data_IF_976982010875
#
_entry.id   IF_976982010875
#
_cell.length_a   1.000
_cell.length_b   1.000
_cell.length_c   1.000
_cell.angle_alpha   90.00
_cell.angle_beta   90.00
_cell.angle_gamma   90.00
#
_symmetry.space_group_name_H-M   'P 1'
#
loop_
_entity.id
_entity.type
_entity.pdbx_description
1 polymer ?
#
# COMPACT_ATOMS: atom_id res chain seq x y z
N UNK A 1 -14.71 -32.93 27.90
CA UNK A 1 -14.20 -33.01 26.51
C UNK A 1 -14.56 -32.06 25.57
N UNK A 2 -15.55 -30.50 26.64
CA UNK A 2 -15.97 -29.19 25.99
C UNK A 2 -15.26 -28.17 25.92
N UNK A 3 -14.02 -28.33 26.18
CA UNK A 3 -12.68 -27.50 25.45
C UNK A 3 -12.16 -27.59 24.21
N UNK A 4 -12.32 -28.46 23.97
CA UNK A 4 -11.57 -28.30 22.68
C UNK A 4 -12.43 -28.19 21.32
N UNK A 5 -13.81 -28.28 21.38
CA UNK A 5 -14.36 -28.10 20.65
C UNK A 5 -14.94 -26.39 20.36
N UNK A 6 -14.96 -25.87 21.56
CA UNK A 6 -14.88 -23.98 21.73
C UNK A 6 -13.69 -23.21 21.23
N UNK A 7 -12.70 -24.28 21.36
CA UNK A 7 -11.37 -23.38 20.71
C UNK A 7 -11.42 -23.31 19.26
N UNK A 8 -11.60 -24.96 19.01
CA UNK A 8 -11.72 -25.03 17.37
C UNK A 8 -13.16 -23.94 16.80
N UNK A 9 -13.77 -23.78 17.53
CA UNK A 9 -14.92 -22.72 16.65
C UNK A 9 -14.63 -21.40 16.96
N UNK A 10 -13.50 -21.11 18.09
CA UNK A 10 -13.28 -19.80 18.33
C UNK A 10 -12.25 -19.11 17.03
N UNK A 11 -11.49 -20.71 16.81
CA UNK A 11 -10.29 -20.13 15.71
C UNK A 11 -11.25 -20.13 14.33
N UNK A 12 -11.96 -21.36 14.06
CA UNK A 12 -13.00 -21.09 12.44
C UNK A 12 -13.67 -19.62 12.72
N UNK A 13 -13.95 -18.86 13.95
CA UNK A 13 -15.11 -17.56 13.79
C UNK A 13 -13.75 -16.41 13.77
N UNK A 14 -12.79 -16.54 13.99
CA UNK A 14 -10.99 -15.87 14.11
C UNK A 14 -10.66 -15.76 12.19
N UNK A 15 -10.59 -17.22 11.59
CA UNK A 15 -10.83 -17.06 10.37
C UNK A 15 -11.45 -16.51 9.27
N UNK A 16 -12.98 -16.00 10.11
CA UNK A 16 -13.81 -15.60 9.44
C UNK A 16 -13.82 -14.27 9.17
N UNK A 17 -13.28 -13.40 10.91
CA UNK A 17 -13.32 -12.19 10.91
C UNK A 17 -12.19 -11.69 9.75
N UNK A 18 -10.83 -12.02 9.96
CA UNK A 18 -9.68 -12.08 9.18
C UNK A 18 -9.94 -12.08 7.48
N UNK A 19 -10.99 -13.00 6.90
CA UNK A 19 -11.46 -12.94 5.48
C UNK A 19 -12.01 -12.28 5.11
N UNK A 20 -13.11 -11.37 6.69
CA UNK A 20 -14.07 -10.26 6.24
C UNK A 20 -13.07 -8.88 6.22
N UNK A 21 -12.47 -8.86 7.12
CA UNK A 21 -11.43 -8.00 7.17
C UNK A 21 -10.63 -7.40 6.41
N UNK A 22 -10.14 -8.10 5.24
CA UNK A 22 -9.06 -8.48 4.24
C UNK A 22 -10.24 -8.29 3.18
N UNK A 23 -11.74 -8.49 2.79
CA UNK A 23 -12.45 -8.06 1.82
C UNK A 23 -12.72 -6.97 1.85
N UNK A 24 -12.88 -6.34 2.80
CA UNK A 24 -13.66 -4.72 3.42
C UNK A 24 -12.00 -3.72 3.34
N UNK A 25 -11.01 -4.16 3.12
CA UNK A 25 -9.73 -3.38 2.82
C UNK A 25 -9.54 -2.59 1.72
N UNK A 26 -9.32 -1.23 2.19
CA UNK A 26 -8.67 -0.90 0.34
C UNK A 26 -7.97 -1.19 -0.14
N UNK A 27 -7.66 -1.08 -1.90
CA UNK A 27 -7.14 -1.83 -2.68
C UNK A 27 -4.97 -1.71 -2.25
N UNK A 28 -4.94 -2.14 -2.87
CA UNK A 28 -2.85 -2.71 -2.30
C UNK A 28 -2.34 -2.03 -0.97
N UNK A 29 -3.10 -2.65 -0.12
CA UNK A 29 -2.97 -3.21 1.87
C UNK A 29 -2.07 -4.26 1.39
N UNK A 30 -1.24 -4.26 2.49
CA UNK A 30 -0.14 -4.84 2.80
C UNK A 30 -0.28 -5.91 4.37
N UNK A 31 -0.55 -4.75 5.11
CA UNK A 31 -0.94 -5.05 6.39
C UNK A 31 -2.39 -4.65 6.95
N UNK A 32 -3.45 -4.91 7.34
CA UNK A 32 -4.66 -4.70 8.37
C UNK A 32 -4.45 -4.68 9.52
N UNK A 33 -4.57 -3.92 10.44
CA UNK A 33 -4.27 -3.17 11.99
C UNK A 33 -5.61 -3.49 12.48
N UNK A 34 -6.54 -4.28 13.46
CA UNK A 34 -7.78 -3.81 14.31
C UNK A 34 -7.38 -3.95 15.95
N UNK A 35 -7.83 -3.25 16.39
CA UNK A 35 -8.58 -3.08 17.52
C UNK A 35 -9.82 -3.10 18.10
N UNK A 36 -10.54 -4.37 18.69
CA UNK A 36 -11.53 -4.35 18.99
C UNK A 36 -11.28 -4.02 21.00
N UNK A 37 -12.35 -3.12 21.32
CA UNK A 37 -12.80 -3.13 22.75
C UNK A 37 -14.01 -3.78 22.62
N UNK A 38 -14.56 -5.05 24.01
CA UNK A 38 -15.94 -5.29 24.03
C UNK A 38 -16.06 -4.85 25.63
N UNK A 39 -17.23 -4.33 25.85
CA UNK A 39 -18.18 -3.69 26.97
C UNK A 39 -19.53 -4.21 27.07
N UNK A 40 -20.25 -4.69 28.05
CA UNK A 40 -21.61 -4.56 28.13
C UNK A 40 -21.94 -3.16 28.48
N UNK A 41 -22.90 -2.59 28.14
CA UNK A 41 -24.24 -1.49 28.24
C UNK A 41 -24.79 -2.08 29.29
N UNK A 42 -25.43 -0.72 30.45
CA UNK A 42 -26.58 -1.34 31.15
C UNK A 42 -27.04 -2.33 31.47
N UNK A 43 -27.77 -2.17 29.78
CA UNK A 43 -29.29 -3.28 28.97
C UNK A 43 -28.46 -4.26 28.96
N UNK A 44 -27.62 -4.79 29.47
CA UNK A 44 -26.39 -6.56 28.99
C UNK A 44 -25.97 -6.19 27.60
N UNK A 45 -26.14 -5.27 27.05
CA UNK A 45 -25.85 -5.33 25.06
C UNK A 45 -24.46 -5.14 25.14
N UNK A 46 -23.97 -6.30 23.83
CA UNK A 46 -22.57 -6.23 24.06
C UNK A 46 -22.49 -5.08 22.71
N UNK A 47 -21.50 -4.15 23.44
CA UNK A 47 -20.88 -3.04 22.57
C UNK A 47 -19.53 -3.11 21.92
N UNK A 48 -19.34 -2.82 20.79
CA UNK A 48 -17.63 -2.80 20.52
C UNK A 48 -17.20 -1.77 19.87
N UNK A 49 -16.06 -1.15 20.61
CA UNK A 49 -15.74 -0.02 20.43
C UNK A 49 -14.47 -0.35 19.40
N UNK A 50 -13.93 0.31 18.65
CA UNK A 50 -12.94 -0.39 17.19
C UNK A 50 -12.07 1.23 16.71
N UNK A 51 -10.74 0.21 16.16
CA UNK A 51 -9.81 1.57 15.65
C UNK A 51 -9.09 0.16 14.40
N UNK A 52 -9.47 0.50 13.26
CA UNK A 52 -9.09 -0.01 12.07
C UNK A 52 -8.02 0.61 11.55
N UNK A 53 -6.89 0.07 10.66
CA UNK A 53 -6.11 0.87 9.51
C UNK A 53 -5.75 -0.47 8.75
N UNK A 54 -5.17 -0.23 7.48
CA UNK A 54 -4.37 -0.71 6.47
C UNK A 54 -3.16 0.45 6.52
N UNK A 55 -2.05 -0.73 5.95
CA UNK A 55 -0.71 -0.06 5.53
C UNK A 55 -1.11 -0.18 3.85
N UNK A 56 -1.17 0.86 3.36
CA UNK A 56 -1.57 0.94 1.68
C UNK A 56 0.30 0.81 1.22
N UNK A 57 0.28 -0.19 0.34
CA UNK A 57 0.93 0.30 -0.67
C UNK A 57 0.66 1.14 -1.72
N UNK A 58 1.51 2.31 -2.08
CA UNK A 58 0.69 3.81 -3.02
C UNK A 58 1.26 3.26 -4.19
N UNK A 59 2.67 2.39 -4.31
CA UNK A 59 3.74 2.39 -4.84
C UNK A 59 5.33 3.57 -5.02
N UNK A 60 5.21 4.51 -4.33
CA UNK A 60 6.24 5.32 -4.20
C UNK A 60 6.44 5.67 -2.56
N UNK A 61 5.51 5.18 -2.11
CA UNK A 61 5.62 5.57 -0.66
C UNK A 61 4.04 4.33 0.44
N UNK A 62 4.56 4.10 1.46
CA UNK A 62 3.66 3.19 2.33
C UNK A 62 2.57 4.52 2.49
N UNK A 63 1.39 4.52 2.51
CA UNK A 63 0.19 4.90 3.24
C UNK A 63 -0.56 4.38 4.08
N UNK A 64 -1.44 5.14 4.88
CA UNK A 64 -2.59 5.15 5.69
C UNK A 64 -3.49 4.90 4.74
N UNK A 65 -4.50 3.53 4.82
CA UNK A 65 -5.53 3.47 4.15
C UNK A 65 -6.76 3.36 5.80
N UNK A 66 -7.92 4.23 5.28
CA UNK A 66 -9.10 3.60 6.43
C UNK A 66 -9.71 2.46 6.24
N UNK A 67 -10.09 1.62 6.94
CA UNK A 67 -10.61 0.28 6.87
C UNK A 67 -12.14 0.40 6.93
N UNK A 68 -13.24 0.40 5.85
CA UNK A 68 -14.31 0.69 6.33
C UNK A 68 -14.92 -0.61 7.57
N UNK A 69 -15.82 -0.16 8.72
CA UNK A 69 -15.67 -1.15 9.48
C UNK A 69 -17.24 -1.47 9.35
N UNK A 70 -17.64 -2.76 8.51
CA UNK A 70 -19.32 -2.72 8.32
C UNK A 70 -20.13 -3.55 9.34
N UNK A 71 -21.40 -3.91 9.19
CA UNK A 71 -22.10 -4.46 9.98
C UNK A 71 -21.50 -6.14 10.15
N UNK A 72 -21.05 -6.97 8.74
CA UNK A 72 -20.64 -7.98 8.23
C UNK A 72 -19.21 -8.14 9.59
N UNK A 73 -18.69 -7.28 9.57
CA UNK A 73 -17.37 -7.72 10.35
C UNK A 73 -17.66 -7.24 11.73
N UNK A 74 -18.79 -6.18 11.93
CA UNK A 74 -19.30 -6.41 13.44
C UNK A 74 -19.73 -7.46 13.92
N UNK A 75 -20.60 -7.98 13.20
CA UNK A 75 -21.38 -9.57 13.86
C UNK A 75 -20.16 -10.43 14.17
N UNK A 76 -19.54 -10.80 13.43
CA UNK A 76 -18.32 -11.41 13.46
C UNK A 76 -17.40 -11.39 14.61
N UNK A 77 -16.78 -10.34 15.09
CA UNK A 77 -16.06 -9.96 15.92
C UNK A 77 -17.28 -9.94 17.11
N UNK A 78 -17.69 -9.48 17.26
CA UNK A 78 -19.13 -9.96 18.62
C UNK A 78 -19.19 -11.40 18.53
N UNK A 79 -19.53 -12.34 17.81
CA UNK A 79 -19.26 -13.32 17.65
C UNK A 79 -18.52 -14.40 18.31
N UNK A 80 -17.09 -13.99 18.15
CA UNK A 80 -16.03 -14.04 18.52
C UNK A 80 -15.92 -14.01 20.07
N UNK A 81 -16.57 -12.90 20.42
CA UNK A 81 -16.80 -12.39 21.99
C UNK A 81 -17.42 -12.99 23.10
N UNK A 82 -18.49 -13.41 22.23
CA UNK A 82 -19.63 -14.74 22.59
C UNK A 82 -19.48 -15.93 22.87
N UNK A 83 -18.70 -16.59 21.43
CA UNK A 83 -18.06 -17.80 22.15
C UNK A 83 -16.76 -18.13 23.26
N UNK A 84 -16.37 -17.06 23.11
CA UNK A 84 -15.11 -17.29 24.51
C UNK A 84 -16.10 -17.24 25.59
N UNK A 85 -16.96 -15.90 25.79
CA UNK A 85 -18.09 -15.95 26.88
C UNK A 85 -18.49 -17.49 27.14
N UNK A 86 -18.87 -18.17 26.27
CA UNK A 86 -19.63 -19.56 26.52
C UNK A 86 -18.94 -20.54 27.17
N UNK A 87 -17.56 -20.39 26.65
CA UNK A 87 -16.82 -21.87 27.51
C UNK A 87 -16.17 -21.55 29.13
N UNK A 88 -16.42 -19.94 29.16
CA UNK A 88 -16.32 -19.71 30.69
C UNK A 88 -16.74 -18.05 30.91
N UNK A 89 -18.11 -17.80 31.53
CA UNK A 89 -18.98 -16.71 31.78
C UNK A 89 -17.59 -15.23 32.38
N UNK A 90 -17.11 -15.69 32.58
CA UNK A 90 -15.73 -14.73 33.13
C UNK A 90 -14.48 -14.83 32.30
N UNK A 91 -14.58 -15.38 31.35
CA UNK A 91 -13.59 -15.32 30.24
C UNK A 91 -13.95 -14.90 28.45
N UNK A 92 -14.99 -13.71 28.59
CA UNK A 92 -14.89 -12.98 27.48
C UNK A 92 -13.84 -12.34 27.85
N UNK A 93 -13.35 -11.95 26.13
CA UNK A 93 -12.11 -10.88 26.23
C UNK A 93 -12.88 -9.83 26.04
N UNK A 94 -12.17 -8.57 26.69
CA UNK A 94 -12.15 -7.33 26.70
C UNK A 94 -11.50 -5.98 25.57
N UNK A 95 -10.37 -6.52 25.05
CA UNK A 95 -9.37 -6.28 23.98
C UNK A 95 -9.63 -7.55 22.97
N UNK A 96 -9.47 -7.01 21.51
CA UNK A 96 -9.05 -7.89 20.46
C UNK A 96 -8.15 -7.26 19.77
N UNK A 97 -6.79 -7.34 19.70
CA UNK A 97 -5.50 -6.89 18.84
C UNK A 97 -5.77 -8.24 17.81
N UNK A 98 -5.80 -7.84 16.12
CA UNK A 98 -5.34 -8.26 15.01
C UNK A 98 -5.04 -8.15 14.20
N UNK A 99 -3.53 -8.40 13.60
CA UNK A 99 -2.70 -7.78 12.32
C UNK A 99 -2.78 -9.06 11.48
N UNK A 100 -3.18 -8.56 10.44
CA UNK A 100 -3.64 -9.26 9.04
C UNK A 100 -2.64 -9.28 8.34
N UNK A 101 -1.47 -10.11 7.63
CA UNK A 101 -1.09 -9.87 6.53
C UNK A 101 -1.39 -10.38 5.02
N UNK A 102 -1.04 -9.77 3.69
CA UNK A 102 -1.75 -10.06 2.73
C UNK A 102 -1.65 -11.19 2.33
N UNK A 103 -0.83 -12.68 2.70
CA UNK A 103 -1.41 -13.52 2.31
C UNK A 103 -2.24 -14.43 3.87
N UNK A 104 -3.41 -13.44 4.09
CA UNK A 104 -3.87 -13.77 5.10
C UNK A 104 -3.40 -14.93 6.47
N UNK A 105 -1.84 -14.75 6.85
CA UNK A 105 -1.22 -14.69 7.95
C UNK A 105 -1.58 -13.79 8.99
N UNK A 106 -1.82 -13.59 10.40
CA UNK A 106 -2.75 -13.18 10.90
C UNK A 106 -1.67 -13.30 12.02
N UNK A 107 -1.61 -12.21 13.30
CA UNK A 107 -1.46 -12.40 14.73
C UNK A 107 -2.67 -11.75 15.26
N UNK A 108 -3.40 -12.59 16.29
CA UNK A 108 -4.30 -12.44 17.19
C UNK A 108 -3.82 -12.24 18.66
N UNK A 109 -4.29 -11.29 19.68
CA UNK A 109 -4.05 -11.12 21.03
C UNK A 109 -5.72 -10.30 21.70
N UNK A 110 -5.78 -11.71 22.95
CA UNK A 110 -6.90 -11.24 23.22
C UNK A 110 -6.60 -10.56 25.07
N UNK A 111 -7.31 -9.37 25.07
CA UNK A 111 -6.72 -8.60 26.38
C UNK A 111 -8.14 -9.09 27.53
N UNK A 112 -7.91 -8.87 28.72
CA UNK A 112 -8.86 -8.99 29.44
C UNK A 112 -8.84 -7.53 30.77
N UNK A 113 -8.16 -7.44 30.69
CA UNK A 113 -8.18 -5.66 31.38
C UNK A 113 -9.54 -4.93 30.72
N UNK A 114 -9.74 -4.11 31.50
CA UNK A 114 -10.42 -3.26 31.39
C UNK A 114 -10.75 -2.19 30.07
N UNK A 115 -11.75 -2.32 29.06
CA UNK A 115 -11.60 -1.49 27.82
C UNK A 115 -11.24 -0.22 28.49
N UNK A 116 -10.13 0.81 27.68
CA UNK A 116 -9.31 2.18 27.72
C UNK A 116 -10.29 3.03 27.32
N UNK A 117 -10.16 2.77 25.88
CA UNK A 117 -11.13 3.81 25.18
C UNK A 117 -12.57 3.87 25.17
N UNK A 118 -13.45 3.23 25.13
CA UNK A 118 -15.07 2.99 25.78
C UNK A 118 -14.98 3.62 27.04
N UNK A 119 -14.15 3.83 28.12
CA UNK A 119 -13.95 4.47 29.48
C UNK A 119 -13.18 6.11 28.99
N UNK A 120 -13.11 6.68 27.58
CA UNK A 120 -12.38 7.85 27.69
C UNK A 120 -11.17 7.98 28.02
N UNK A 121 -10.05 6.97 28.35
CA UNK A 121 -9.07 6.80 28.47
C UNK A 121 -8.32 6.99 27.24
N UNK A 122 -7.61 7.35 26.68
CA UNK A 122 -6.30 7.75 25.56
C UNK A 122 -4.64 7.78 26.43
N UNK A 123 -4.48 6.60 25.75
CA UNK A 123 -3.04 5.81 26.03
C UNK A 123 -2.11 5.37 24.43
N UNK A 124 -0.68 5.69 24.97
CA UNK A 124 0.09 5.03 24.32
C UNK A 124 -0.10 3.48 23.28
N UNK A 125 -0.67 2.59 24.35
CA UNK A 125 -1.15 1.21 23.96
C UNK A 125 -2.86 1.17 22.73
N UNK A 126 -3.19 1.88 23.43
CA UNK A 126 -4.65 1.74 22.59
C UNK A 126 -4.85 2.83 21.29
N UNK A 127 -3.93 4.14 21.56
CA UNK A 127 -4.32 4.90 20.42
C UNK A 127 -3.35 5.26 19.67
N UNK A 128 -2.03 5.51 20.67
CA UNK A 128 -0.50 6.31 20.39
C UNK A 128 -0.50 5.01 19.59
N UNK A 129 -0.51 3.68 19.52
CA UNK A 129 0.24 2.55 18.79
C UNK A 129 -0.92 2.75 17.32
N UNK A 130 -1.73 3.10 17.11
CA UNK A 130 -2.24 3.57 15.98
C UNK A 130 -1.59 4.85 14.81
N UNK A 131 -1.57 5.57 15.75
CA UNK A 131 -0.87 6.80 15.36
C UNK A 131 0.29 6.65 14.79
N UNK A 132 1.17 6.14 15.40
CA UNK A 132 2.95 5.62 15.43
C UNK A 132 3.23 4.51 14.18
N UNK A 133 1.63 3.60 13.99
CA UNK A 133 1.77 2.50 13.43
C UNK A 133 2.88 2.62 11.90
N UNK A 134 2.21 3.92 11.00
CA UNK A 134 2.85 4.20 9.51
C UNK A 134 4.22 4.16 10.03
N UNK A 135 4.52 5.03 11.14
CA UNK A 135 5.96 5.56 10.83
C UNK A 135 6.51 4.35 11.46
N UNK A 136 6.39 3.39 12.37
CA UNK A 136 7.37 2.33 12.86
C UNK A 136 7.37 1.34 11.46
N UNK A 137 5.84 0.88 11.00
CA UNK A 137 6.35 0.44 9.54
C UNK A 137 7.63 0.63 8.82
N UNK A 138 7.04 1.92 8.68
CA UNK A 138 8.54 2.57 7.35
C UNK A 138 9.43 2.64 8.20
N UNK A 139 9.98 2.72 9.20
CA UNK A 139 11.36 2.07 9.80
C UNK A 139 11.93 0.89 9.69
N UNK A 140 10.92 -0.24 9.98
CA UNK A 140 11.33 -1.41 9.70
C UNK A 140 10.99 -2.25 8.48
N UNK A 141 10.30 -1.42 7.21
CA UNK A 141 10.66 -2.00 6.29
C UNK A 141 10.82 -1.12 4.29
N UNK A 142 11.76 0.08 5.31
CA UNK A 142 11.98 1.47 4.37
C UNK A 142 11.17 2.35 4.37
N UNK A 143 11.41 3.64 3.41
CA UNK A 143 10.46 4.37 3.33
C UNK A 143 9.61 4.37 2.02
N UNK A 144 10.21 3.84 1.51
CA UNK A 144 9.30 3.29 0.17
C UNK A 144 8.56 1.53 0.54
N UNK A 145 7.69 1.08 -0.27
CA UNK A 145 7.39 -0.49 -0.86
C UNK A 145 8.69 -0.83 -1.64
N UNK A 146 9.15 -2.32 -1.24
CA UNK A 146 9.93 -2.50 -2.22
C UNK A 146 9.29 -2.73 -3.44
N UNK A 147 9.91 -2.35 -4.46
CA UNK A 147 9.08 -2.06 -5.84
C UNK A 147 8.25 -3.12 -5.72
N UNK A 148 6.72 -3.37 -6.50
CA UNK A 148 6.81 -4.29 -6.96
C UNK A 148 7.19 -4.94 -8.25
N UNK A 149 7.99 -5.91 -8.00
CA UNK A 149 8.03 -7.17 -9.05
C UNK A 149 6.88 -7.77 -9.27
N UNK A 150 5.62 -7.36 -9.12
CA UNK A 150 4.43 -7.71 -9.49
C UNK A 150 4.33 -8.61 -10.52
N UNK A 151 4.66 -8.46 -11.66
CA UNK A 151 5.06 -8.96 -12.92
C UNK A 151 6.39 -9.63 -12.83
N UNK A 152 6.34 -10.79 -12.84
CA UNK A 152 7.85 -11.42 -13.91
C UNK A 152 8.27 -11.11 -14.78
N UNK A 153 9.06 -10.12 -14.72
CA UNK A 153 9.69 -9.08 -16.18
C UNK A 153 10.65 -10.70 -16.73
N UNK A 154 10.56 -10.98 -17.85
CA UNK A 154 11.64 -11.82 -18.68
C UNK A 154 12.73 -11.41 -18.60
N UNK A 155 14.06 -11.98 -18.71
CA UNK A 155 15.72 -11.58 -19.19
C UNK A 155 15.61 -10.80 -20.09
N UNK A 156 14.35 -11.16 -21.19
CA UNK A 156 14.70 -10.13 -22.51
C UNK A 156 13.89 -9.03 -21.73
N UNK A 157 12.83 -8.46 -21.48
CA UNK A 157 12.16 -7.56 -21.02
C UNK A 157 12.63 -6.20 -19.96
N UNK A 158 13.76 -7.49 -19.13
CA UNK A 158 14.22 -6.84 -18.43
C UNK A 158 16.09 -6.03 -19.11
N UNK A 159 16.23 -6.99 -19.77
CA UNK A 159 17.57 -6.16 -20.59
C UNK A 159 17.01 -5.19 -21.76
N UNK A 160 15.78 -4.81 -21.80
CA UNK A 160 15.28 -3.70 -22.34
C UNK A 160 14.85 -2.44 -21.55
N UNK A 161 14.74 -2.83 -20.09
CA UNK A 161 14.57 -2.22 -19.23
C UNK A 161 15.77 -1.35 -18.76
N UNK A 162 16.96 -2.01 -18.61
CA UNK A 162 18.20 -1.64 -18.17
C UNK A 162 18.75 -1.17 -19.33
N UNK A 163 18.37 -1.13 -20.60
CA UNK A 163 18.81 0.18 -21.68
C UNK A 163 17.95 1.40 -21.33
N UNK A 164 16.90 0.84 -21.28
CA UNK A 164 15.58 2.54 -21.11
C UNK A 164 16.56 3.23 -19.88
N UNK A 165 16.72 2.62 -18.67
CA UNK A 165 17.50 2.99 -17.57
C UNK A 165 18.87 3.65 -18.06
N UNK A 166 19.65 3.05 -18.94
CA UNK A 166 20.76 3.41 -19.24
C UNK A 166 20.88 4.33 -19.82
N UNK A 167 19.93 5.19 -20.81
CA UNK A 167 19.73 6.08 -21.29
C UNK A 167 19.20 7.25 -20.89
N UNK A 168 18.18 6.88 -19.90
CA UNK A 168 17.51 8.06 -18.74
C UNK A 168 19.06 8.80 -18.25
N UNK A 169 19.66 7.75 -17.73
CA UNK A 169 20.82 8.25 -16.81
C UNK A 169 21.75 8.89 -17.39
N UNK A 170 22.03 8.51 -19.12
CA UNK A 170 22.97 9.35 -19.91
C UNK A 170 22.77 10.81 -20.20
N UNK A 171 20.88 10.76 -20.42
CA UNK A 171 20.68 12.13 -20.80
C UNK A 171 20.04 13.13 -19.58
N UNK A 172 19.95 12.62 -18.64
CA UNK A 172 19.99 13.53 -17.32
C UNK A 172 20.73 15.12 -17.36
N UNK A 173 20.41 15.73 -16.86
CA UNK A 173 20.97 17.16 -16.49
C UNK A 173 22.31 16.68 -15.59
N UNK A 174 23.46 18.09 -15.45
CA UNK A 174 24.50 17.98 -14.41
C UNK A 174 23.81 18.15 -12.85
N UNK A 175 24.16 17.00 -11.77
CA UNK A 175 23.44 17.34 -10.43
C UNK A 175 22.13 16.85 -10.68
N UNK A 176 21.72 15.93 -11.57
CA UNK A 176 20.37 15.04 -11.02
C UNK A 176 20.59 13.84 -10.34
N UNK A 177 19.19 13.98 -9.61
CA UNK A 177 19.78 13.13 -7.99
C UNK A 177 18.67 11.91 -8.18
N UNK A 178 17.54 11.90 -9.01
CA UNK A 178 16.68 11.32 -9.32
C UNK A 178 15.39 11.88 -10.27
N UNK A 179 15.67 10.58 -11.56
CA UNK A 179 14.16 10.64 -12.48
C UNK A 179 13.24 10.18 -12.23
N UNK A 180 11.85 10.63 -12.36
CA UNK A 180 10.99 10.27 -11.44
C UNK A 180 9.72 10.15 -12.93
N UNK A 181 9.31 8.94 -13.50
CA UNK A 181 8.52 8.49 -14.38
C UNK A 181 6.86 7.69 -14.12
N UNK A 182 6.16 8.39 -15.04
CA UNK A 182 5.14 7.61 -15.33
C UNK A 182 4.67 7.39 -16.80
N UNK A 183 4.16 6.15 -16.53
CA UNK A 183 3.76 5.61 -18.06
C UNK A 183 2.56 5.08 -18.17
N UNK A 184 1.66 5.54 -18.79
CA UNK A 184 0.38 4.77 -19.18
C UNK A 184 0.35 3.98 -20.58
N UNK A 185 -0.64 2.78 -20.84
CA UNK A 185 -0.74 2.09 -21.82
C UNK A 185 -1.91 1.71 -21.61
N UNK A 186 -2.52 1.68 -23.09
CA UNK A 186 -4.01 1.09 -22.73
C UNK A 186 -3.93 0.19 -24.51
N UNK A 187 -4.56 -1.16 -24.48
CA UNK A 187 -5.26 -1.33 -25.56
C UNK A 187 -6.20 -1.34 -26.35
N UNK A 188 -6.32 -0.09 -27.35
CA UNK A 188 -7.73 -0.18 -28.19
C UNK A 188 -8.03 -1.22 -28.66
N UNK A 189 -9.66 -1.38 -28.91
CA UNK A 189 -9.89 -2.73 -29.51
C UNK A 189 -9.78 -3.52 -30.89
N UNK A 190 -8.55 -2.94 -31.73
CA UNK A 190 -8.27 -3.77 -32.49
C UNK A 190 -6.88 -3.93 -32.04
N UNK A 191 -6.22 -3.67 -31.15
CA UNK A 191 -5.26 -4.31 -30.43
C UNK A 191 -3.43 -3.65 -30.26
N UNK A 192 -4.09 -2.19 -30.83
CA UNK A 192 -3.10 -1.23 -31.03
C UNK A 192 -2.73 -0.44 -29.60
N UNK A 193 -1.74 -0.15 -29.21
CA UNK A 193 -1.59 0.27 -28.18
C UNK A 193 -1.42 1.73 -28.29
N UNK A 194 -2.29 2.38 -27.47
CA UNK A 194 -2.03 3.84 -26.72
C UNK A 194 -1.40 4.10 -25.66
N UNK A 195 -0.53 5.13 -25.52
CA UNK A 195 0.05 5.54 -24.38
C UNK A 195 0.16 6.99 -24.49
N UNK A 196 0.47 7.54 -22.91
CA UNK A 196 0.92 8.65 -22.19
C UNK A 196 1.66 8.23 -21.42
N UNK A 197 2.28 10.10 -20.92
CA UNK A 197 3.62 9.90 -20.22
C UNK A 197 4.07 11.02 -19.81
N UNK A 198 4.37 11.17 -18.27
CA UNK A 198 5.22 12.25 -17.97
C UNK A 198 6.31 11.88 -17.59
N UNK A 199 7.35 12.50 -16.72
CA UNK A 199 8.47 12.99 -16.61
C UNK A 199 8.95 14.00 -16.09
N UNK A 200 9.83 13.90 -15.03
CA UNK A 200 10.12 15.25 -14.14
C UNK A 200 12.14 14.35 -13.95
N UNK A 201 12.80 15.27 -13.92
CA UNK A 201 14.04 15.45 -13.08
C UNK A 201 14.31 16.09 -11.81
N UNK A 202 14.67 15.70 -10.94
CA UNK A 202 14.82 16.08 -9.27
C UNK A 202 16.84 16.24 -9.97
N UNK A 203 17.02 17.64 -9.60
CA UNK A 203 18.31 17.70 -9.95
C UNK A 203 18.88 19.15 -8.51
N UNK A 204 20.41 18.97 -8.05
CA UNK A 204 20.92 19.91 -6.70
C UNK A 204 20.99 21.12 -8.05
N UNK A 205 20.40 22.22 -7.82
CA UNK A 205 21.01 23.46 -8.22
C UNK A 205 21.07 24.65 -7.00
N UNK A 206 22.59 24.86 -7.42
CA UNK A 206 22.94 26.05 -6.48
C UNK A 206 22.88 25.61 -5.16
N UNK A 207 22.54 24.36 -4.21
CA UNK A 207 22.61 23.80 -3.63
C UNK A 207 21.44 23.92 -2.95
N UNK A 208 20.64 24.12 -4.02
CA UNK A 208 19.07 23.35 -3.52
C UNK A 208 18.62 22.53 -4.40
N UNK A 209 16.90 21.73 -4.10
CA UNK A 209 16.62 20.91 -5.12
C UNK A 209 15.66 21.43 -5.28
N UNK A 210 15.62 21.16 -7.27
CA UNK A 210 14.57 21.51 -8.21
C UNK A 210 14.52 20.71 -8.68
N UNK A 211 12.84 20.57 -9.49
CA UNK A 211 12.22 19.44 -9.82
C UNK A 211 12.34 20.32 -11.58
N UNK A 212 12.88 19.69 -12.90
CA UNK A 212 12.83 19.95 -13.78
C UNK A 212 12.09 19.39 -14.61
N UNK A 213 11.35 19.56 -15.71
CA UNK A 213 10.92 19.14 -16.80
C UNK A 213 11.25 18.11 -17.64
N UNK A 214 11.65 16.94 -17.63
CA UNK A 214 12.38 16.06 -18.64
C UNK A 214 12.00 15.23 -19.53
N UNK A 215 12.06 16.04 -20.73
CA UNK A 215 11.56 14.92 -22.01
C UNK A 215 11.55 14.17 -22.15
N UNK A 216 11.02 12.99 -22.39
CA UNK A 216 12.02 11.71 -22.72
C UNK A 216 13.33 11.60 -23.97
N UNK A 217 13.87 11.05 -23.78
CA UNK A 217 14.95 11.03 -24.76
C UNK A 217 14.90 9.99 -25.96
N UNK A 218 15.21 11.20 -27.16
CA UNK A 218 14.92 10.35 -28.38
C UNK A 218 14.77 9.68 -29.01
N UNK A 219 16.17 8.19 -28.03
CA UNK A 219 16.28 7.42 -28.69
C UNK A 219 15.48 6.43 -28.06
N UNK A 220 14.55 6.91 -27.39
CA UNK A 220 13.66 5.86 -26.32
C UNK A 220 12.46 5.43 -27.22
N UNK A 221 11.90 7.00 -27.71
CA UNK A 221 10.18 6.92 -28.23
C UNK A 221 9.94 5.33 -28.50
N UNK A 222 10.42 4.70 -29.56
CA UNK A 222 10.58 3.34 -29.85
C UNK A 222 10.47 2.12 -29.40
N UNK A 223 11.89 1.71 -28.49
CA UNK A 223 12.12 0.88 -27.43
C UNK A 223 11.20 1.22 -26.00
N UNK A 224 11.05 2.11 -25.79
CA UNK A 224 10.26 2.28 -24.33
C UNK A 224 8.73 1.59 -24.86
N UNK A 225 7.87 2.01 -26.31
CA UNK A 225 6.86 2.45 -26.29
C UNK A 225 6.58 0.21 -26.72
N UNK A 226 7.50 -0.05 -27.45
CA UNK A 226 7.40 -1.55 -27.72
C UNK A 226 7.08 -2.21 -26.04
N UNK A 227 8.49 -2.06 -25.40
CA UNK A 227 8.28 -2.49 -23.91
C UNK A 227 7.45 -2.78 -23.44
N UNK A 228 7.10 -1.04 -23.40
CA UNK A 228 5.17 -1.03 -22.52
C UNK A 228 4.18 -1.55 -23.06
N UNK A 229 4.01 -1.35 -24.51
CA UNK A 229 2.95 -2.05 -25.36
C UNK A 229 2.87 -4.00 -25.21
N UNK A 230 4.30 -4.39 -25.10
CA UNK A 230 4.29 -6.17 -24.99
C UNK A 230 4.02 -6.61 -23.33
N UNK A 231 4.07 -5.50 -22.40
CA UNK A 231 3.73 -5.73 -20.96
C UNK A 231 2.50 -5.57 -20.78
N UNK A 232 1.91 -4.68 -21.91
CA UNK A 232 0.28 -4.48 -21.61
C UNK A 232 -0.64 -5.46 -22.34
N UNK A 233 0.25 -6.03 -23.34
CA UNK A 233 -0.78 -7.05 -24.10
C UNK A 233 -0.73 -8.57 -22.98
N UNK A 234 0.46 -8.65 -22.13
CA UNK A 234 0.31 -9.91 -21.15
C UNK A 234 -0.60 -9.74 -19.61
N UNK A 235 -1.11 -8.46 -20.02
CA UNK A 235 -2.03 -7.73 -18.84
C UNK A 235 -3.57 -8.63 -18.72
N UNK A 236 -4.30 -8.90 -18.18
CA UNK A 236 -5.50 -9.28 -17.82
C UNK A 236 -6.49 -8.17 -18.66
N UNK A 237 -6.57 -6.85 -18.45
CA UNK A 237 -7.26 -6.15 -18.88
C UNK A 237 -6.84 -5.27 -20.11
N UNK A 238 -5.95 -5.35 -20.03
CA UNK A 238 -5.10 -4.91 -21.66
C UNK A 238 -4.90 -3.45 -20.87
N UNK A 239 -4.11 -3.24 -20.00
CA UNK A 239 -3.60 -1.48 -19.33
C UNK A 239 -3.13 -1.55 -18.50
N UNK A 240 -2.31 -0.95 -18.42
CA UNK A 240 -1.01 -1.13 -17.78
C UNK A 240 -0.30 0.32 -17.73
N UNK A 241 -0.36 1.16 -16.50
CA UNK A 241 0.62 1.85 -15.90
C UNK A 241 2.14 1.84 -15.30
N UNK A 242 2.94 1.79 -15.31
CA UNK A 242 4.37 1.98 -14.90
C UNK A 242 4.54 3.20 -14.32
N UNK A 243 4.76 3.31 -12.79
CA UNK A 243 5.71 4.21 -12.25
C UNK A 243 7.39 3.46 -11.76
N UNK A 244 8.69 4.39 -12.75
CA UNK A 244 9.70 4.19 -12.19
C UNK A 244 10.74 5.38 -11.79
N UNK A 245 11.17 5.08 -10.97
CA UNK A 245 12.24 5.79 -10.55
C UNK A 245 13.64 5.46 -10.47
N UNK A 246 14.21 6.51 -11.32
CA UNK A 246 15.49 6.00 -11.75
C UNK A 246 16.49 6.70 -10.43
N UNK A 247 17.18 5.86 -9.95
CA UNK A 247 18.28 6.76 -8.97
C UNK A 247 20.14 6.67 -10.10
N UNK A 248 20.97 6.81 -9.34
CA UNK A 248 22.19 6.32 -9.74
C UNK A 248 22.50 5.31 -10.14
N UNK A 249 22.55 4.62 -9.03
CA UNK A 249 23.26 3.55 -9.01
C UNK A 249 21.76 2.10 -9.09
N UNK A 250 20.68 2.41 -9.26
CA UNK A 250 19.48 1.88 -8.79
C UNK A 250 18.47 2.29 -9.29
N UNK A 251 17.05 1.25 -9.65
CA UNK A 251 15.97 2.33 -10.00
C UNK A 251 15.36 1.47 -9.12
N UNK A 252 13.59 2.03 -8.95
CA UNK A 252 12.19 1.35 -8.18
C UNK A 252 11.40 1.29 -9.51
N UNK A 253 11.20 -0.07 -9.28
CA UNK A 253 9.97 -0.24 -10.87
C UNK A 253 9.06 -0.53 -10.09
N UNK A 254 7.23 -0.53 -10.51
CA UNK A 254 6.79 -0.52 -9.82
C UNK A 254 5.17 -0.89 -11.00
N UNK A 255 4.48 -1.93 -11.14
CA UNK A 255 3.36 -1.92 -12.26
C UNK A 255 1.71 -2.33 -11.41
N UNK A 256 1.02 -1.41 -12.59
CA UNK A 256 -0.32 -1.46 -11.70
C UNK A 256 -1.06 -1.59 -12.93
N UNK A 257 -1.84 -2.66 -13.28
CA UNK A 257 -3.12 -3.33 -13.81
C UNK A 257 -4.41 -2.50 -13.62
N UNK A 258 -4.51 -0.95 -14.40
CA UNK A 258 -5.47 -0.34 -14.09
C UNK A 258 -5.72 0.57 -15.50
N UNK A 259 -6.88 0.77 -15.93
CA UNK A 259 -7.22 2.17 -17.06
C UNK A 259 -6.45 3.67 -17.00
N UNK A 260 -5.71 3.64 -18.46
CA UNK A 260 -5.15 4.99 -18.22
C UNK A 260 -5.79 6.21 -17.88
N UNK A 261 -5.66 6.86 -17.09
CA UNK A 261 -6.24 8.29 -16.66
C UNK A 261 -5.61 9.23 -17.76
N UNK A 262 -4.52 9.54 -18.04
CA UNK A 262 -4.05 10.18 -19.01
C UNK A 262 -4.27 10.24 -20.07
N UNK A 263 -4.61 9.12 -20.86
CA UNK A 263 -5.23 9.37 -21.79
C UNK A 263 -6.47 9.49 -22.37
N UNK A 264 -7.48 9.57 -21.03
CA UNK A 264 -8.58 10.12 -21.35
C UNK A 264 -8.80 11.19 -20.44
N UNK A 265 -7.50 11.76 -20.16
CA UNK A 265 -7.67 13.37 -20.43
C UNK A 265 -7.76 13.75 -18.49
N UNK A 266 -7.51 12.55 -17.58
CA UNK A 266 -7.62 13.40 -16.20
C UNK A 266 -6.28 12.87 -15.79
N UNK A 267 -5.55 14.06 -15.44
CA UNK A 267 -3.86 13.90 -15.40
C UNK A 267 -3.46 14.30 -13.80
N UNK A 268 -4.77 14.38 -12.80
CA UNK A 268 -4.55 15.10 -11.33
C UNK A 268 -3.34 13.66 -10.94
N UNK A 269 -4.05 12.40 -10.79
CA UNK A 269 -3.23 11.55 -10.52
C UNK A 269 -1.51 11.50 -11.20
N UNK A 270 -1.26 11.81 -12.29
CA UNK A 270 0.04 11.72 -13.01
C UNK A 270 0.54 12.49 -12.54
N UNK A 271 0.48 14.14 -12.19
CA UNK A 271 0.75 14.88 -11.94
C UNK A 271 1.22 14.97 -10.16
N UNK A 272 0.54 14.67 -9.52
CA UNK A 272 0.62 14.53 -8.00
C UNK A 272 1.90 13.58 -7.85
N UNK A 273 1.79 12.41 -8.78
CA UNK A 273 3.13 11.22 -8.90
C UNK A 273 3.99 11.95 -9.00
N UNK A 274 4.30 12.70 -10.20
CA UNK A 274 5.50 12.87 -10.67
C UNK A 274 5.88 14.49 -10.76
N UNK A 275 4.56 15.49 -10.64
CA UNK A 275 4.92 16.44 -10.74
C UNK A 275 4.91 17.60 -9.33
N UNK A 276 4.35 16.54 -8.67
CA UNK A 276 4.49 17.09 -6.57
C UNK A 276 5.33 15.91 -6.21
N UNK A 277 6.05 15.59 -7.04
CA UNK A 277 7.21 14.09 -6.40
C UNK A 277 7.82 15.21 -5.09
N UNK A 278 8.81 16.03 -5.96
CA UNK A 278 10.15 16.91 -4.80
C UNK A 278 9.14 17.75 -3.59
N UNK A 279 8.12 17.81 -3.48
CA UNK A 279 7.54 18.43 -2.23
C UNK A 279 7.30 17.35 -1.47
N UNK A 280 6.84 16.13 -1.92
CA UNK A 280 6.22 15.02 -1.28
C UNK A 280 7.67 13.91 -0.26
N UNK A 281 8.93 14.49 -1.21
CA UNK A 281 9.95 13.71 -0.91
C UNK A 281 11.21 14.35 -0.44
N UNK A 282 10.92 15.75 -0.04
CA UNK A 282 11.83 16.87 0.33
C UNK A 282 13.09 16.08 1.02
N UNK A 283 12.84 15.71 2.12
CA UNK A 283 13.25 15.30 3.47
C UNK A 283 14.40 14.05 2.64
N UNK A 284 14.30 13.33 2.28
CA UNK A 284 14.61 11.70 1.09
C UNK A 284 15.57 12.72 0.28
N UNK A 285 15.09 13.55 -0.56
CA UNK A 285 15.71 13.76 -1.41
C UNK A 285 17.33 14.88 -1.18
N UNK A 286 16.57 15.17 0.09
CA UNK A 286 17.90 16.14 0.90
C UNK A 286 19.15 15.31 1.12
N UNK A 287 18.87 14.11 1.75
CA UNK A 287 18.97 13.20 2.20
C UNK A 287 19.85 12.66 1.56
N UNK A 288 19.64 12.18 0.17
CA UNK A 288 20.11 11.62 -1.12
C UNK A 288 21.14 12.67 -1.35
N UNK A 289 20.90 13.89 -1.42
CA UNK A 289 22.01 15.58 -2.23
C UNK A 289 22.76 15.42 -1.08
N UNK A 290 22.98 14.99 0.21
CA UNK A 290 24.15 14.86 1.72
C UNK A 290 25.24 13.93 1.46
N UNK A 291 24.84 12.81 0.77
CA UNK A 291 25.27 11.77 0.32
C UNK A 291 27.30 11.49 -0.61
#
# INVERSE_FOLDING_TARGET
MTSAVGKAGQQEQLDRVVRRFAEVAPAGWVRLVGNWEAYAEPAGELTLDYLTLAVVDAGDRWQYGQVGYDEPLYDLVAELNRLAAADAPGHAWTVLDLEVDQDHTFRAELGYDPPKRARGIHDEESMGRFETYLDRWVAEHGSRPPGRQGRDVTPEQQSTLDEIVTVYRDAAPDGWLRIVCRWECELAPDGLADSARTHVVIVVEGGELAQVQFPSPDGLTFVRGDWHEELTRATAGGALSVDLLIDRDDYVLTFTEEPSKMLHGDWADSDRRVHEYLDRHRDELAALAGQ
#
